data_IF_652184238953
#
_entry.id   IF_652184238953
#
_cell.length_a   1.000
_cell.length_b   1.000
_cell.length_c   1.000
_cell.angle_alpha   90.00
_cell.angle_beta   90.00
_cell.angle_gamma   90.00
#
_symmetry.space_group_name_H-M   'P 1'
#
loop_
_entity.id
_entity.type
_entity.pdbx_description
1 polymer ?
#
# COMPACT_ATOMS: atom_id res chain seq x y z
N UNK A 1 -15.34 19.65 19.59
CA UNK A 1 -15.71 20.59 21.32
C UNK A 1 -15.15 22.00 20.24
N UNK A 2 -16.06 22.91 19.97
CA UNK A 2 -15.26 23.82 19.43
C UNK A 2 -14.57 24.88 20.08
N UNK A 3 -13.34 25.52 19.96
CA UNK A 3 -12.59 26.53 20.77
C UNK A 3 -13.16 27.10 21.70
N UNK A 4 -14.64 27.71 21.43
CA UNK A 4 -15.73 28.94 22.06
C UNK A 4 -15.82 27.77 23.59
N UNK A 5 -16.37 26.32 22.99
CA UNK A 5 -16.64 25.62 24.09
C UNK A 5 -15.45 24.92 24.81
N UNK A 6 -14.16 24.98 24.20
CA UNK A 6 -12.80 24.72 25.35
C UNK A 6 -12.74 25.80 26.07
N UNK A 7 -12.50 26.88 25.80
CA UNK A 7 -12.12 27.83 26.21
C UNK A 7 -13.48 28.18 27.66
N UNK A 8 -14.46 28.50 27.34
CA UNK A 8 -15.90 28.91 28.58
C UNK A 8 -14.97 27.64 29.36
N UNK A 9 -14.91 26.03 29.16
CA UNK A 9 -14.76 24.85 30.02
C UNK A 9 -13.33 25.20 30.78
N UNK A 10 -12.54 25.66 30.13
CA UNK A 10 -10.96 25.57 30.90
C UNK A 10 -10.94 27.20 31.81
N UNK A 11 -11.69 27.97 31.54
CA UNK A 11 -11.74 30.00 31.78
C UNK A 11 -10.40 30.29 31.38
N UNK A 12 -9.98 30.34 30.05
CA UNK A 12 -8.85 30.61 29.53
C UNK A 12 -9.36 31.61 28.33
N UNK A 13 -8.63 32.88 28.55
CA UNK A 13 -9.50 34.25 27.53
C UNK A 13 -8.40 33.61 26.11
N UNK A 14 -7.44 32.91 26.04
CA UNK A 14 -6.64 32.66 24.50
C UNK A 14 -5.98 31.55 24.75
N UNK A 15 -7.22 30.43 23.95
CA UNK A 15 -7.17 29.15 23.31
C UNK A 15 -5.92 28.63 23.16
N UNK A 16 -5.81 29.50 21.87
CA UNK A 16 -4.47 29.41 20.72
C UNK A 16 -3.23 29.77 21.35
N UNK A 17 -2.82 30.24 22.37
CA UNK A 17 -1.55 30.47 23.16
C UNK A 17 -1.55 28.81 23.85
N UNK A 18 -2.52 28.58 24.73
CA UNK A 18 -2.63 27.22 25.59
C UNK A 18 -2.34 26.26 24.57
N UNK A 19 -3.16 26.02 23.31
CA UNK A 19 -2.60 24.48 22.00
C UNK A 19 -1.31 24.91 21.69
N UNK A 20 -0.73 26.41 21.39
CA UNK A 20 0.72 26.10 21.42
C UNK A 20 1.56 26.08 21.96
N UNK A 21 1.62 26.33 23.46
CA UNK A 21 2.47 26.25 24.15
C UNK A 21 2.22 24.34 24.50
N UNK A 22 1.09 23.76 24.39
CA UNK A 22 0.85 22.45 24.70
C UNK A 22 1.80 21.61 23.74
N UNK A 23 1.61 22.16 22.24
CA UNK A 23 2.26 21.64 21.15
C UNK A 23 3.37 21.45 21.65
N UNK A 24 3.63 22.48 21.78
CA UNK A 24 5.51 22.45 22.17
C UNK A 24 5.56 21.77 23.52
N UNK A 25 5.44 21.65 24.08
CA UNK A 25 5.60 20.41 25.17
C UNK A 25 5.06 19.14 24.92
N UNK A 26 4.49 19.02 24.24
CA UNK A 26 4.25 17.42 23.31
C UNK A 26 5.12 17.49 22.51
N UNK A 27 6.31 18.45 21.71
CA UNK A 27 7.06 17.82 21.08
C UNK A 27 8.54 17.91 21.94
N UNK A 28 8.41 18.58 23.14
CA UNK A 28 9.46 18.25 24.09
C UNK A 28 9.75 16.68 24.57
N UNK A 29 8.13 16.24 24.88
CA UNK A 29 8.04 15.28 25.58
C UNK A 29 8.11 13.52 24.57
N UNK A 30 8.05 14.13 23.15
CA UNK A 30 7.91 13.02 22.37
C UNK A 30 9.46 12.89 22.16
N UNK A 31 10.33 13.64 22.03
CA UNK A 31 11.73 14.24 22.09
C UNK A 31 12.62 13.40 23.17
N UNK A 32 12.16 13.26 24.27
CA UNK A 32 13.13 12.43 25.45
C UNK A 32 13.30 11.26 24.94
N UNK A 33 14.31 10.59 25.35
CA UNK A 33 15.37 9.34 25.79
C UNK A 33 14.13 7.96 25.75
N UNK A 34 13.19 8.18 27.17
CA UNK A 34 12.20 7.51 27.55
C UNK A 34 11.12 7.25 26.34
N UNK A 35 10.84 8.06 25.34
CA UNK A 35 10.16 7.70 24.51
C UNK A 35 10.51 7.07 22.75
N UNK A 36 12.09 7.61 22.48
CA UNK A 36 12.65 7.10 21.68
C UNK A 36 13.11 5.68 21.96
N UNK A 37 13.34 5.38 23.24
CA UNK A 37 13.64 4.01 23.54
C UNK A 37 12.66 2.67 23.41
N UNK A 38 11.07 3.34 22.85
CA UNK A 38 10.04 2.47 23.15
C UNK A 38 10.35 1.47 21.85
N UNK A 39 10.43 -0.12 22.25
CA UNK A 39 10.63 -1.30 21.21
C UNK A 39 9.81 -1.19 20.71
N UNK A 40 8.53 -0.92 20.68
CA UNK A 40 7.01 -1.28 20.53
C UNK A 40 6.80 -0.33 19.53
N UNK A 41 7.50 0.67 19.54
CA UNK A 41 7.06 1.96 18.79
C UNK A 41 8.22 1.91 17.44
N UNK A 42 9.78 1.65 17.93
CA UNK A 42 11.05 2.05 17.35
C UNK A 42 11.44 0.95 16.99
N UNK A 43 11.74 0.33 15.52
CA UNK A 43 12.79 -0.51 15.55
C UNK A 43 14.42 -0.22 16.16
N UNK A 44 15.12 -0.87 16.68
CA UNK A 44 17.06 -0.83 16.76
C UNK A 44 17.57 0.28 16.18
N UNK A 45 17.16 0.19 14.72
CA UNK A 45 17.87 1.27 14.14
C UNK A 45 17.53 2.49 13.99
N UNK A 46 15.84 2.78 14.32
CA UNK A 46 15.51 3.58 14.74
C UNK A 46 15.69 4.50 15.42
N UNK A 47 15.70 3.96 16.38
CA UNK A 47 16.46 4.37 17.97
C UNK A 47 17.91 4.69 17.75
N UNK A 48 18.83 4.24 17.32
CA UNK A 48 19.94 4.41 16.97
C UNK A 48 20.06 6.50 15.98
N UNK A 49 19.63 5.86 15.13
CA UNK A 49 19.30 7.05 14.28
C UNK A 49 18.83 8.22 14.83
N UNK A 50 18.00 8.39 15.97
CA UNK A 50 17.74 9.39 16.80
C UNK A 50 18.84 9.71 17.74
N UNK A 51 19.22 8.83 18.51
CA UNK A 51 20.64 9.07 19.51
C UNK A 51 21.87 9.58 18.25
N UNK A 52 21.95 8.96 17.29
CA UNK A 52 22.78 9.89 16.41
C UNK A 52 22.25 11.47 15.76
N UNK A 53 21.23 11.61 15.92
CA UNK A 53 20.91 12.81 15.92
C UNK A 53 21.30 14.11 16.75
N UNK A 54 20.71 13.18 18.00
CA UNK A 54 21.22 14.19 19.41
C UNK A 54 22.84 14.12 19.43
N UNK A 55 23.35 13.25 19.38
CA UNK A 55 24.86 13.47 19.13
C UNK A 55 25.69 14.32 17.91
N UNK A 56 25.24 14.52 17.11
CA UNK A 56 25.18 15.52 15.80
C UNK A 56 25.23 17.05 16.80
N UNK A 57 23.81 17.13 17.20
CA UNK A 57 22.95 18.51 17.45
C UNK A 57 24.28 19.22 19.07
N UNK A 58 24.56 17.63 19.79
CA UNK A 58 25.58 18.46 20.75
C UNK A 58 26.70 18.71 20.38
N UNK A 59 27.54 17.79 19.57
CA UNK A 59 28.91 18.39 18.70
C UNK A 59 28.19 19.42 18.02
N UNK A 60 27.39 20.30 17.12
CA UNK A 60 27.45 21.40 16.59
C UNK A 60 26.94 22.35 18.28
N UNK A 61 26.69 22.29 19.18
CA UNK A 61 26.66 23.52 20.49
C UNK A 61 28.07 23.24 21.08
N UNK A 62 28.84 22.48 20.96
CA UNK A 62 29.90 22.53 21.32
C UNK A 62 31.08 23.25 20.30
N UNK A 63 31.29 22.58 18.90
CA UNK A 63 31.75 23.56 18.10
C UNK A 63 31.26 24.81 17.84
N UNK A 64 30.40 25.63 18.27
CA UNK A 64 30.11 26.87 18.28
C UNK A 64 31.10 27.51 19.15
N UNK A 65 31.29 26.64 20.32
CA UNK A 65 32.06 27.08 21.48
C UNK A 65 33.66 26.44 21.47
N UNK A 66 34.02 26.58 20.06
CA UNK A 66 35.24 25.53 20.10
C UNK A 66 36.55 26.57 20.73
N UNK A 67 37.50 25.97 21.42
CA UNK A 67 38.28 26.57 21.80
C UNK A 67 39.57 25.67 21.63
N UNK A 68 41.25 26.43 21.30
CA UNK A 68 42.22 25.92 20.76
C UNK A 68 42.13 24.18 21.69
N UNK A 69 42.23 24.20 22.73
CA UNK A 69 42.80 22.97 24.04
C UNK A 69 41.17 21.96 23.65
N UNK A 70 40.12 22.19 23.25
CA UNK A 70 38.77 21.24 23.36
C UNK A 70 38.70 20.68 21.39
N UNK A 71 39.90 21.27 20.75
CA UNK A 71 39.71 21.05 19.64
C UNK A 71 40.02 19.07 18.91
N UNK A 72 40.84 18.03 20.06
CA UNK A 72 41.43 17.36 19.86
C UNK A 72 40.23 16.49 20.71
N UNK A 73 39.54 16.98 21.45
CA UNK A 73 37.81 16.29 21.85
C UNK A 73 36.81 16.39 20.66
N UNK A 74 36.19 17.13 20.06
CA UNK A 74 35.58 17.48 19.29
C UNK A 74 35.37 16.26 18.17
N UNK A 75 37.22 16.43 17.64
CA UNK A 75 37.42 15.48 16.58
C UNK A 75 37.12 14.05 16.94
N UNK A 76 37.67 13.50 17.63
CA UNK A 76 37.17 12.17 18.05
C UNK A 76 35.72 12.11 18.41
N UNK A 77 34.88 12.60 19.00
CA UNK A 77 33.48 12.75 19.05
C UNK A 77 32.99 12.65 17.44
N UNK A 78 33.57 13.60 16.41
CA UNK A 78 33.21 13.63 15.07
C UNK A 78 33.47 12.25 14.41
N UNK A 79 34.65 11.56 14.71
CA UNK A 79 35.53 10.41 14.28
C UNK A 79 34.09 9.14 14.53
N UNK A 80 34.17 9.53 15.89
CA UNK A 80 32.98 8.77 16.17
C UNK A 80 31.45 8.58 16.24
N UNK A 81 30.94 9.31 15.93
CA UNK A 81 29.56 9.52 15.04
C UNK A 81 29.57 9.44 13.47
N UNK A 82 30.58 9.74 13.03
CA UNK A 82 30.84 9.48 11.27
C UNK A 82 31.04 8.04 11.14
N UNK A 83 31.69 6.89 12.14
CA UNK A 83 32.18 5.55 12.30
C UNK A 83 30.58 4.77 12.41
N UNK A 84 30.12 5.36 13.68
CA UNK A 84 28.29 4.90 13.48
C UNK A 84 27.21 5.28 12.51
N UNK A 85 27.60 6.58 12.33
CA UNK A 85 26.20 6.87 10.89
C UNK A 85 26.43 6.25 9.84
N UNK A 86 27.55 5.91 9.00
CA UNK A 86 27.94 4.79 7.96
C UNK A 86 27.86 3.65 8.20
N UNK A 87 27.87 2.97 9.63
CA UNK A 87 27.85 1.49 9.56
C UNK A 87 26.05 1.89 9.83
N UNK A 88 25.09 2.58 10.05
CA UNK A 88 24.03 2.72 10.13
C UNK A 88 23.52 3.23 9.30
N UNK A 89 23.89 3.42 7.89
CA UNK A 89 23.93 4.34 6.55
C UNK A 89 22.91 5.35 6.86
N UNK A 90 23.38 6.41 7.79
CA UNK A 90 23.10 7.60 7.85
C UNK A 90 23.31 8.39 6.85
N UNK A 91 22.99 8.67 5.94
CA UNK A 91 23.75 9.65 4.94
C UNK A 91 24.08 11.38 5.66
N UNK A 92 22.61 11.70 5.95
CA UNK A 92 22.56 13.33 6.11
C UNK A 92 23.69 13.36 7.12
N UNK A 93 23.78 12.65 8.25
CA UNK A 93 24.32 12.88 9.44
C UNK A 93 25.80 12.78 9.16
N UNK A 94 26.62 11.18 8.28
CA UNK A 94 27.79 11.39 7.80
C UNK A 94 28.18 12.50 6.78
N UNK A 95 27.17 12.70 6.13
CA UNK A 95 27.70 14.31 5.52
C UNK A 95 27.94 15.45 5.98
N UNK A 96 26.85 15.48 7.27
CA UNK A 96 26.99 17.18 8.02
C UNK A 96 27.97 16.91 9.01
N UNK A 97 28.33 15.47 9.32
CA UNK A 97 29.74 15.58 10.51
C UNK A 97 30.87 15.64 9.41
N UNK A 98 31.35 14.79 8.96
CA UNK A 98 32.30 14.99 7.82
C UNK A 98 32.44 16.73 6.95
N UNK A 99 31.33 17.34 6.96
CA UNK A 99 31.39 18.74 6.79
C UNK A 99 32.41 19.77 7.98
N UNK A 100 31.56 19.52 9.23
CA UNK A 100 32.20 20.22 10.21
C UNK A 100 33.65 19.68 10.74
N UNK A 101 33.71 18.31 10.26
CA UNK A 101 35.19 17.62 10.42
C UNK A 101 36.40 17.96 9.46
N UNK A 102 35.98 18.48 7.89
CA UNK A 102 36.50 19.16 7.02
C UNK A 102 37.64 20.39 7.50
N UNK A 103 36.98 21.21 7.79
CA UNK A 103 37.65 22.52 8.00
C UNK A 103 38.83 22.48 8.80
N UNK A 104 38.04 22.15 10.17
CA UNK A 104 39.26 21.89 11.22
C UNK A 104 40.06 21.07 11.17
N UNK A 105 40.22 19.40 10.55
CA UNK A 105 41.05 18.87 10.08
C UNK A 105 41.98 19.60 9.03
N UNK A 106 41.14 20.41 7.81
CA UNK A 106 42.12 21.36 6.62
C UNK A 106 43.27 22.30 7.32
N UNK A 107 42.36 23.08 8.55
CA UNK A 107 43.55 23.80 9.28
C UNK A 107 44.68 23.49 9.88
N UNK A 108 44.34 22.15 10.52
CA UNK A 108 45.12 21.60 11.27
C UNK A 108 46.22 20.96 10.42
N UNK A 109 45.90 20.01 9.36
CA UNK A 109 46.80 18.91 8.87
C UNK A 109 47.38 19.13 7.45
N UNK A 110 46.37 20.25 6.72
CA UNK A 110 46.72 20.82 5.58
C UNK A 110 45.59 21.25 4.34
N UNK A 111 46.10 20.78 2.76
CA UNK A 111 44.89 20.84 1.59
C UNK A 111 44.67 19.20 1.37
N UNK A 112 46.03 18.58 1.81
CA UNK A 112 45.52 17.49 1.72
C UNK A 112 44.46 16.38 2.27
N UNK A 113 44.21 16.39 3.05
CA UNK A 113 43.86 16.04 3.84
C UNK A 113 42.07 16.49 4.16
N UNK A 114 42.05 18.15 3.89
CA UNK A 114 40.34 18.81 3.65
C UNK A 114 40.24 17.77 2.38
N UNK A 115 41.08 17.56 1.16
CA UNK A 115 40.90 17.41 -0.16
C UNK A 115 40.29 15.53 0.17
N UNK A 116 40.82 14.99 0.81
CA UNK A 116 40.27 13.60 1.37
C UNK A 116 39.08 13.29 1.94
N UNK A 117 38.65 14.29 3.00
CA UNK A 117 37.29 14.33 3.42
C UNK A 117 36.73 14.80 2.39
N UNK A 118 36.63 15.68 1.57
CA UNK A 118 35.67 16.39 0.38
C UNK A 118 35.36 15.46 -0.41
N UNK A 119 36.38 14.02 -0.60
CA UNK A 119 36.13 13.04 -1.85
C UNK A 119 34.63 12.46 -0.84
N UNK A 120 35.36 12.00 0.09
CA UNK A 120 34.53 11.37 1.00
C UNK A 120 32.77 12.11 1.25
N UNK A 121 33.12 12.96 1.28
CA UNK A 121 31.57 13.71 1.14
C UNK A 121 31.04 13.77 -0.17
N UNK A 122 31.33 13.93 -1.35
CA UNK A 122 30.75 13.76 -2.52
C UNK A 122 30.33 12.54 -2.19
N UNK A 123 31.46 11.11 -2.01
CA UNK A 123 30.62 10.02 -2.37
C UNK A 123 29.47 9.47 -1.49
N UNK A 124 29.17 10.17 -0.29
CA UNK A 124 28.08 10.25 0.74
C UNK A 124 26.72 10.75 -0.57
N UNK A 125 27.48 11.55 -0.71
CA UNK A 125 26.08 12.94 -1.39
C UNK A 125 25.74 11.75 -2.52
N UNK A 126 26.23 11.60 -3.74
CA UNK A 126 25.91 10.83 -4.72
C UNK A 126 24.86 9.27 -4.27
N UNK A 127 25.54 8.78 -2.98
CA UNK A 127 25.20 7.29 -1.80
C UNK A 127 23.63 7.77 -1.71
N UNK A 128 23.39 8.88 -1.30
CA UNK A 128 22.31 9.56 -0.51
C UNK A 128 20.92 9.74 -1.55
N UNK A 129 22.19 10.83 -2.75
CA UNK A 129 20.95 11.08 -3.80
C UNK A 129 20.50 9.75 -4.86
N UNK A 130 21.21 8.64 -4.59
CA UNK A 130 21.26 7.68 -5.69
C UNK A 130 19.69 6.46 -4.31
N UNK A 131 19.99 6.83 -3.02
CA UNK A 131 18.78 6.24 -2.54
C UNK A 131 17.46 6.76 -2.77
N UNK A 132 17.30 8.29 -2.40
CA UNK A 132 16.30 9.11 -2.43
C UNK A 132 15.85 8.75 -4.37
N UNK A 133 17.08 8.54 -5.27
CA UNK A 133 16.12 8.18 -6.60
C UNK A 133 14.98 6.83 -6.37
N UNK A 134 15.87 5.57 -5.75
CA UNK A 134 15.28 4.77 -5.22
C UNK A 134 14.09 4.46 -5.11
N UNK A 135 13.97 5.31 -4.00
CA UNK A 135 12.82 5.55 -2.88
C UNK A 135 11.72 6.17 -3.95
N UNK A 136 11.98 7.40 -4.31
CA UNK A 136 10.96 8.04 -5.82
C UNK A 136 10.61 7.32 -6.80
N UNK A 137 11.43 6.59 -7.54
CA UNK A 137 10.89 5.17 -8.27
C UNK A 137 10.05 4.17 -8.08
N UNK A 138 10.11 3.69 -6.34
CA UNK A 138 9.05 2.74 -5.73
C UNK A 138 8.29 2.87 -5.25
N UNK A 139 7.83 4.54 -4.74
CA UNK A 139 6.75 5.51 -4.50
C UNK A 139 5.98 5.71 -5.64
N UNK A 140 6.52 6.29 -6.59
CA UNK A 140 5.67 6.47 -8.07
C UNK A 140 4.94 5.11 -8.51
N UNK A 141 5.75 4.11 -8.69
CA UNK A 141 4.87 2.68 -8.68
C UNK A 141 3.74 2.67 -7.97
N UNK A 142 3.98 2.53 -6.59
CA UNK A 142 3.25 2.74 -5.73
C UNK A 142 1.33 3.48 -5.77
N UNK A 143 2.04 5.15 -6.09
CA UNK A 143 1.25 6.11 -6.64
C UNK A 143 0.39 5.49 -7.98
N UNK A 144 1.05 5.30 -8.80
CA UNK A 144 0.84 5.02 -10.41
C UNK A 144 -0.48 3.79 -10.14
N UNK A 145 -0.34 2.58 -9.17
CA UNK A 145 -0.86 1.73 -8.93
C UNK A 145 -2.32 1.87 -7.88
N UNK A 146 -2.31 2.69 -7.34
CA UNK A 146 -3.02 3.25 -6.32
C UNK A 146 -4.23 4.19 -7.12
N UNK A 147 -3.78 5.46 -7.52
CA UNK A 147 -4.18 6.54 -7.18
C UNK A 147 -5.05 6.76 -9.21
N UNK A 148 -3.91 6.80 -9.89
CA UNK A 148 -4.00 7.20 -11.03
C UNK A 148 -3.37 6.86 -11.93
N UNK A 149 -3.74 5.92 -13.76
CA UNK A 149 -2.92 5.43 -14.48
C UNK A 149 -2.64 6.33 -15.27
N UNK A 150 -1.53 7.26 -15.25
CA UNK A 150 -0.76 8.59 -15.61
C UNK A 150 -0.06 7.82 -16.79
N UNK A 151 0.47 6.45 -17.02
CA UNK A 151 1.38 5.77 -17.74
C UNK A 151 0.54 4.81 -18.69
N UNK A 152 0.85 4.34 -20.17
CA UNK A 152 0.80 3.28 -20.29
C UNK A 152 1.59 1.89 -19.81
N UNK A 153 0.69 1.00 -19.64
CA UNK A 153 1.34 -0.77 -19.31
C UNK A 153 2.53 -0.52 -20.00
N UNK A 154 3.04 0.22 -20.99
CA UNK A 154 4.29 -0.46 -22.09
C UNK A 154 5.30 0.36 -21.36
N UNK A 155 4.86 1.69 -21.27
CA UNK A 155 5.57 2.49 -20.77
C UNK A 155 6.22 2.32 -19.39
N UNK A 156 5.10 2.22 -18.41
CA UNK A 156 5.23 2.05 -16.80
C UNK A 156 6.52 0.50 -17.05
N UNK A 157 6.32 -0.60 -17.84
CA UNK A 157 7.22 -1.53 -18.10
C UNK A 157 9.00 -1.13 -18.08
N UNK A 158 8.74 -0.11 -19.34
CA UNK A 158 10.02 0.36 -19.49
C UNK A 158 10.86 1.35 -18.35
N UNK A 159 9.77 1.96 -17.88
CA UNK A 159 10.01 2.93 -16.46
C UNK A 159 11.22 2.02 -15.75
N UNK A 160 10.47 1.00 -15.42
CA UNK A 160 10.52 0.22 -14.00
C UNK A 160 11.64 -0.43 -14.51
N UNK A 161 12.06 -1.13 -15.58
CA UNK A 161 12.87 -2.21 -16.36
C UNK A 161 14.30 -0.76 -16.23
N UNK A 162 14.10 0.11 -16.34
CA UNK A 162 15.13 1.61 -16.63
C UNK A 162 15.60 1.56 -14.84
N UNK A 163 14.58 1.80 -13.70
CA UNK A 163 15.10 1.84 -12.15
C UNK A 163 15.61 1.18 -11.64
N UNK A 164 15.16 -0.43 -12.35
CA UNK A 164 16.09 -1.81 -11.48
C UNK A 164 17.40 -1.57 -12.05
N UNK A 165 17.66 -1.81 -13.33
CA UNK A 165 19.00 -1.30 -13.60
C UNK A 165 20.12 -0.08 -13.19
N UNK A 166 19.38 1.02 -13.55
CA UNK A 166 19.56 1.92 -12.10
C UNK A 166 20.15 1.43 -10.70
N UNK A 167 19.23 1.55 -10.19
CA UNK A 167 19.21 0.92 -8.51
C UNK A 167 20.23 0.05 -8.41
N UNK A 168 20.58 -1.17 -9.29
CA UNK A 168 21.20 -2.37 -9.29
C UNK A 168 22.54 -1.78 -9.13
N UNK A 169 22.98 -0.89 -10.41
CA UNK A 169 24.22 -0.34 -10.67
C UNK A 169 24.83 0.78 -9.23
N UNK A 170 23.78 1.05 -8.45
CA UNK A 170 23.94 1.99 -7.11
C UNK A 170 24.20 1.40 -6.57
N UNK A 171 23.58 0.21 -6.39
CA UNK A 171 23.89 -0.34 -5.23
C UNK A 171 25.76 -1.06 -5.43
N UNK A 172 25.50 -1.74 -6.27
CA UNK A 172 27.31 -2.44 -6.90
C UNK A 172 28.05 -1.11 -6.33
N UNK A 173 28.27 0.08 -6.69
CA UNK A 173 29.14 1.33 -6.93
C UNK A 173 29.42 1.23 -4.87
N UNK A 174 27.88 1.75 -4.14
CA UNK A 174 27.68 2.07 -2.91
C UNK A 174 27.32 0.50 -1.58
N UNK A 175 27.37 -0.45 -2.10
CA UNK A 175 26.85 -1.78 -1.29
C UNK A 175 25.47 -0.97 -0.01
N UNK A 176 25.20 -0.16 -0.36
CA UNK A 176 24.01 -0.01 0.49
C UNK A 176 22.84 -0.82 0.60
N UNK A 177 22.74 -1.49 1.92
CA UNK A 177 21.56 -1.86 2.68
C UNK A 177 20.07 -1.39 2.27
N UNK A 178 20.43 -0.28 1.77
CA UNK A 178 19.00 1.13 2.06
C UNK A 178 18.45 0.64 0.30
N UNK A 179 19.65 0.61 -0.24
CA UNK A 179 19.58 0.82 -1.84
C UNK A 179 18.91 -0.34 -2.33
N UNK A 180 19.62 -1.48 -1.60
CA UNK A 180 19.45 -2.70 -2.23
C UNK A 180 17.62 -2.89 -1.37
N UNK A 181 17.51 -2.76 -0.30
CA UNK A 181 15.70 -2.87 -0.15
C UNK A 181 14.82 -2.60 -1.24
N UNK A 182 15.07 -1.41 -1.71
CA UNK A 182 14.52 -0.37 -3.06
C UNK A 182 14.61 -1.07 -4.22
N UNK A 183 15.76 -1.69 -4.38
CA UNK A 183 15.72 -2.59 -5.38
C UNK A 183 15.25 -3.98 -5.59
N UNK A 184 15.52 -4.58 -4.34
CA UNK A 184 14.20 -6.02 -4.43
C UNK A 184 12.88 -5.64 -4.46
N UNK A 185 12.44 -4.54 -3.70
CA UNK A 185 10.74 -4.06 -3.99
C UNK A 185 10.47 -3.80 -5.79
N UNK A 186 11.59 -2.96 -6.71
CA UNK A 186 11.22 -3.09 -7.83
C UNK A 186 11.11 -4.38 -8.56
N UNK A 187 12.04 -4.94 -8.04
CA UNK A 187 12.07 -6.82 -8.76
C UNK A 187 10.98 -7.44 -8.46
N UNK A 188 10.30 -7.45 -7.39
CA UNK A 188 9.03 -7.55 -6.73
C UNK A 188 8.30 -7.49 -7.44
N UNK A 189 8.12 -6.00 -7.48
CA UNK A 189 7.15 -5.18 -8.85
C UNK A 189 7.01 -5.67 -9.93
N UNK A 190 7.89 -5.78 -10.51
CA UNK A 190 8.60 -6.42 -12.02
C UNK A 190 8.05 -7.67 -12.15
N UNK A 191 7.98 -8.96 -11.41
CA UNK A 191 7.76 -10.29 -11.13
C UNK A 191 5.99 -9.86 -11.53
N UNK A 192 5.42 -9.59 -9.85
CA UNK A 192 4.01 -9.34 -9.88
C UNK A 192 3.28 -8.72 -11.53
N UNK A 193 4.04 -7.99 -12.56
CA UNK A 193 3.98 -7.34 -13.76
C UNK A 193 3.34 -8.28 -14.77
N UNK A 194 4.89 -9.22 -14.40
CA UNK A 194 5.00 -10.49 -15.46
C UNK A 194 4.10 -11.99 -15.16
N UNK A 195 3.16 -11.67 -13.91
CA UNK A 195 2.55 -12.64 -13.67
C UNK A 195 3.49 -13.94 -13.20
N UNK A 196 4.60 -13.46 -12.97
CA UNK A 196 5.80 -14.38 -12.11
C UNK A 196 5.38 -15.12 -10.88
N UNK A 197 3.80 -15.44 -9.98
CA UNK A 197 3.84 -15.45 -8.83
C UNK A 197 4.42 -16.49 -8.22
N UNK A 198 5.05 -17.50 -9.04
CA UNK A 198 5.77 -18.54 -8.14
C UNK A 198 7.16 -18.17 -7.91
N UNK A 199 7.74 -17.19 -8.95
CA UNK A 199 9.03 -16.29 -8.88
C UNK A 199 8.75 -15.32 -7.55
N UNK A 200 7.67 -14.41 -7.68
CA UNK A 200 7.13 -13.92 -6.90
C UNK A 200 7.35 -14.12 -5.42
N UNK A 201 6.69 -14.99 -5.00
CA UNK A 201 6.28 -16.07 -3.52
C UNK A 201 8.30 -16.35 -3.15
N UNK A 202 8.62 -16.72 -4.11
CA UNK A 202 10.10 -17.55 -3.78
C UNK A 202 11.21 -16.15 -3.33
N UNK A 203 10.98 -15.11 -4.41
CA UNK A 203 11.69 -14.01 -3.38
C UNK A 203 11.80 -13.56 -2.44
N UNK A 204 9.79 -12.95 -2.22
CA UNK A 204 9.92 -12.18 -0.97
C UNK A 204 9.87 -13.04 0.26
N UNK A 205 10.18 -14.38 0.06
CA UNK A 205 10.62 -15.43 1.06
C UNK A 205 12.12 -15.28 1.49
N UNK A 206 12.88 -15.03 0.75
CA UNK A 206 14.35 -14.83 0.60
C UNK A 206 14.41 -13.57 1.12
N UNK A 207 13.64 -12.42 0.79
CA UNK A 207 13.86 -11.46 0.73
C UNK A 207 13.50 -11.03 2.33
N UNK A 208 12.45 -11.75 3.15
CA UNK A 208 11.71 -11.54 4.38
C UNK A 208 13.36 -12.34 5.23
N UNK A 209 13.63 -12.93 4.87
CA UNK A 209 15.11 -13.63 5.83
C UNK A 209 16.08 -12.37 5.19
N UNK A 210 16.26 -12.20 4.42
CA UNK A 210 17.24 -11.03 4.19
C UNK A 210 16.82 -9.76 5.53
N UNK A 211 15.66 -8.92 5.30
CA UNK A 211 15.05 -8.32 6.21
C UNK A 211 15.03 -8.45 7.78
N UNK A 212 15.25 -9.77 8.01
CA UNK A 212 15.30 -9.85 9.14
C UNK A 212 16.71 -10.20 9.78
N UNK A 213 17.70 -10.52 8.75
CA UNK A 213 19.03 -10.45 9.26
C UNK A 213 19.47 -9.15 8.94
N UNK A 214 19.49 -7.81 8.76
CA UNK A 214 20.02 -6.86 8.27
C UNK A 214 19.63 -5.68 9.37
N UNK A 215 20.23 -5.32 10.36
CA UNK A 215 19.27 -4.21 11.31
C UNK A 215 18.92 -2.87 10.59
N UNK A 216 19.60 -2.83 9.61
CA UNK A 216 20.00 -1.31 8.89
C UNK A 216 18.32 -1.14 8.35
N UNK A 217 17.77 -2.75 7.58
CA UNK A 217 16.41 -1.99 6.76
C UNK A 217 15.67 -3.37 7.87
N UNK A 218 15.48 -3.54 8.94
CA UNK A 218 14.32 -4.32 9.60
C UNK A 218 13.66 -3.27 10.48
N UNK A 219 12.75 -3.85 9.87
CA UNK A 219 11.45 -3.51 10.09
C UNK A 219 10.48 -4.47 10.49
N UNK A 220 9.54 -3.93 11.66
CA UNK A 220 8.32 -5.62 11.92
C UNK A 220 7.12 -5.45 10.47
N UNK A 221 6.92 -3.78 9.87
CA UNK A 221 5.86 -3.68 9.42
C UNK A 221 6.36 -4.18 7.66
N UNK A 222 7.81 -4.13 7.63
CA UNK A 222 8.49 -4.43 6.09
C UNK A 222 8.14 -5.88 5.76
N UNK A 223 8.29 -6.75 7.28
CA UNK A 223 8.61 -8.17 7.06
C UNK A 223 6.51 -8.41 6.50
N UNK A 224 5.41 -7.38 7.57
CA UNK A 224 4.28 -7.98 7.75
C UNK A 224 3.92 -7.52 5.63
N UNK A 225 4.21 -6.63 5.41
CA UNK A 225 4.08 -6.16 3.99
C UNK A 225 4.65 -7.16 3.16
N UNK A 226 5.63 -8.08 3.26
CA UNK A 226 6.34 -9.22 1.98
C UNK A 226 5.18 -10.32 2.34
N UNK A 227 4.71 -10.59 3.93
CA UNK A 227 3.91 -11.97 4.00
C UNK A 227 2.30 -11.45 3.35
N UNK A 228 2.25 -10.13 3.23
CA UNK A 228 0.45 -9.80 2.76
C UNK A 228 0.82 -9.71 1.21
N UNK A 229 2.23 -9.45 0.51
CA UNK A 229 2.51 -9.91 -1.18
C UNK A 229 2.56 -11.31 -1.42
N UNK A 230 3.21 -12.50 -0.44
CA UNK A 230 3.28 -13.71 -0.10
C UNK A 230 1.54 -14.68 -0.49
N UNK A 231 0.94 -13.92 0.64
CA UNK A 231 -0.54 -14.17 0.13
C UNK A 231 -1.27 -13.67 -0.80
N UNK A 232 -1.32 -12.52 -1.28
CA UNK A 232 -1.68 -12.16 -2.43
C UNK A 232 -1.40 -12.94 -3.63
N UNK A 233 -0.12 -13.98 -4.12
CA UNK A 233 0.42 -14.03 -5.07
C UNK A 233 -0.21 -15.53 -5.22
N UNK A 234 -0.40 -16.37 -3.42
CA UNK A 234 -0.89 -17.65 -3.33
C UNK A 234 -2.45 -17.42 -3.73
N UNK A 235 -3.49 -16.12 -3.63
CA UNK A 235 -4.34 -15.80 -3.98
C UNK A 235 -4.20 -15.66 -5.94
N UNK A 236 -3.71 -15.49 -6.79
CA UNK A 236 -3.60 -15.83 -7.66
C UNK A 236 -3.20 -16.75 -8.56
N UNK A 237 -2.78 -17.56 -7.79
CA UNK A 237 -2.11 -19.37 -7.95
C UNK A 237 -3.49 -20.14 -7.42
N UNK A 238 -4.50 -19.66 -6.88
CA UNK A 238 -5.46 -20.62 -6.53
C UNK A 238 -4.85 -21.38 -4.42
N UNK A 239 -3.37 -21.17 -4.36
CA UNK A 239 -3.68 -21.24 -2.95
C UNK A 239 -4.45 -20.60 -2.01
N UNK A 240 -5.61 -20.65 -1.88
CA UNK A 240 -6.34 -19.83 -1.15
C UNK A 240 -6.36 -20.30 0.61
N UNK A 241 -6.12 -21.52 0.97
CA UNK A 241 -5.89 -21.60 2.26
C UNK A 241 -4.06 -21.22 2.64
N UNK A 242 -3.27 -21.31 1.84
CA UNK A 242 -1.97 -21.23 1.85
C UNK A 242 -2.18 -19.35 2.08
N UNK A 243 -2.63 -18.74 1.49
CA UNK A 243 -3.16 -17.52 1.29
C UNK A 243 -3.40 -16.74 2.91
N UNK A 244 -4.69 -17.49 3.65
CA UNK A 244 -5.21 -17.08 4.78
C UNK A 244 -3.72 -17.09 5.52
N UNK A 245 -3.33 -18.55 5.68
CA UNK A 245 -2.24 -18.59 6.80
C UNK A 245 -1.32 -17.68 6.81
N UNK A 246 -0.83 -16.82 5.28
CA UNK A 246 0.29 -16.28 5.29
C UNK A 246 -0.03 -14.56 5.72
N UNK A 247 -1.38 -14.02 5.43
CA UNK A 247 -2.19 -12.73 5.57
C UNK A 247 -1.89 -13.14 6.98
N UNK A 248 -2.33 -14.36 7.93
CA UNK A 248 -2.66 -14.20 9.17
C UNK A 248 -1.02 -13.69 10.17
N UNK A 249 -0.19 -14.52 9.36
CA UNK A 249 1.26 -14.06 9.33
C UNK A 249 1.72 -12.63 9.54
N UNK A 250 1.19 -12.14 8.71
CA UNK A 250 1.27 -10.47 8.35
C UNK A 250 0.98 -10.00 9.12
N UNK A 251 -0.26 -10.33 9.83
CA UNK A 251 -1.31 -9.52 10.54
C UNK A 251 0.04 -9.54 12.87
N UNK A 252 1.08 -10.65 12.25
CA UNK A 252 1.27 -10.72 13.44
C UNK A 252 2.44 -9.42 13.76
N UNK A 253 2.89 -8.80 13.02
CA UNK A 253 4.13 -7.86 12.85
C UNK A 253 3.69 -6.56 12.42
N UNK A 254 2.33 -6.43 12.15
CA UNK A 254 1.85 -4.99 12.31
C UNK A 254 1.16 -4.99 14.32
N UNK A 255 1.39 -3.39 14.31
CA UNK A 255 0.58 -2.92 15.28
C UNK A 255 -0.74 -2.86 15.23
N UNK A 256 -1.32 -3.64 16.09
CA UNK A 256 -2.52 -3.91 16.74
C UNK A 256 -3.77 -2.08 15.94
N UNK A 257 -4.73 -2.56 15.34
CA UNK A 257 -5.59 -1.43 14.54
C UNK A 257 -4.55 -0.20 14.03
N UNK A 258 -3.45 -0.68 13.59
CA UNK A 258 -3.07 0.22 12.25
C UNK A 258 -3.76 -0.03 11.16
N UNK A 259 -3.28 0.82 10.28
CA UNK A 259 -3.85 0.84 8.71
C UNK A 259 -3.68 -0.30 7.99
N UNK A 260 -2.02 -0.68 8.57
CA UNK A 260 -1.78 -1.69 7.90
C UNK A 260 -2.32 -3.32 8.87
N UNK A 261 -2.76 -3.23 9.24
CA UNK A 261 -3.75 -4.20 10.10
C UNK A 261 -4.80 -4.42 8.99
N UNK A 262 -5.34 -3.69 9.06
CA UNK A 262 -6.44 -3.67 8.63
C UNK A 262 -6.42 -3.89 6.61
N UNK A 263 -5.64 -3.48 6.18
CA UNK A 263 -5.23 -4.38 4.92
C UNK A 263 -5.25 -5.69 5.05
N UNK A 264 -4.34 -6.52 6.18
CA UNK A 264 -4.06 -7.93 6.20
C UNK A 264 -5.60 -8.09 6.55
N UNK A 265 -5.96 -8.10 7.70
CA UNK A 265 -7.26 -8.37 7.49
C UNK A 265 -8.44 -8.99 6.40
N UNK A 266 -8.09 -7.23 5.36
CA UNK A 266 -8.24 -7.20 3.90
C UNK A 266 -7.97 -8.79 3.26
N UNK A 267 -6.83 -9.14 2.98
CA UNK A 267 -5.90 -9.99 2.63
C UNK A 267 -6.77 -11.57 2.76
N UNK A 268 -7.33 -11.57 4.30
CA UNK A 268 -7.00 -12.95 4.87
C UNK A 268 -8.75 -12.91 4.18
N UNK A 269 -9.71 -12.00 4.28
CA UNK A 269 -11.22 -11.77 3.63
C UNK A 269 -10.73 -12.59 2.29
N UNK A 270 -10.16 -11.64 1.30
CA UNK A 270 -10.33 -12.25 -0.15
C UNK A 270 -9.63 -13.88 0.02
N UNK A 271 -8.83 -14.32 0.56
CA UNK A 271 -8.44 -15.61 0.63
C UNK A 271 -9.43 -16.58 1.39
N UNK A 272 -10.25 -16.50 2.33
CA UNK A 272 -11.10 -16.97 2.52
C UNK A 272 -12.69 -16.89 1.17
N UNK A 273 -12.63 -15.95 1.32
CA UNK A 273 -13.91 -15.42 0.04
C UNK A 273 -13.86 -16.36 -1.05
N UNK A 274 -12.65 -16.71 -1.80
CA UNK A 274 -12.06 -17.60 -2.69
C UNK A 274 -12.10 -18.65 -2.41
N UNK A 275 -11.67 -19.14 -1.31
CA UNK A 275 -11.55 -20.46 -0.82
C UNK A 275 -12.86 -21.48 -0.76
N UNK A 276 -13.95 -20.52 -0.59
CA UNK A 276 -15.45 -20.66 -0.18
C UNK A 276 -15.69 -21.12 1.50
N UNK A 277 -14.82 -20.50 2.45
CA UNK A 277 -14.88 -20.53 3.78
C UNK A 277 -15.48 -19.08 4.13
N UNK A 278 -17.04 -19.13 3.74
CA UNK A 278 -18.13 -17.92 4.06
C UNK A 278 -18.12 -17.85 5.66
N UNK A 279 -17.77 -18.59 6.78
CA UNK A 279 -18.32 -18.08 8.33
C UNK A 279 -16.97 -17.44 8.35
N UNK A 280 -15.45 -17.60 7.93
CA UNK A 280 -14.30 -17.10 7.98
C UNK A 280 -14.59 -15.45 7.13
N UNK A 281 -14.84 -15.71 5.94
CA UNK A 281 -14.84 -14.32 5.35
C UNK A 281 -15.95 -13.48 6.36
N UNK A 282 -17.19 -13.77 6.73
CA UNK A 282 -17.65 -12.62 7.81
C UNK A 282 -17.13 -12.39 8.66
N UNK A 283 -16.27 -13.25 9.55
CA UNK A 283 -15.86 -12.92 10.65
C UNK A 283 -14.20 -11.32 10.09
N UNK A 284 -13.93 -11.53 9.32
CA UNK A 284 -12.36 -10.46 8.48
C UNK A 284 -14.03 -9.50 8.44
N UNK A 285 -14.72 -9.63 7.63
CA UNK A 285 -15.61 -8.59 7.38
C UNK A 285 -15.80 -7.84 8.97
N UNK A 286 -16.52 -8.67 9.78
CA UNK A 286 -17.16 -7.94 11.05
C UNK A 286 -15.44 -7.31 11.65
N UNK A 287 -14.44 -8.03 11.72
CA UNK A 287 -13.16 -7.34 12.35
C UNK A 287 -12.62 -6.19 11.28
N UNK A 288 -13.20 -5.83 10.05
CA UNK A 288 -12.61 -4.55 9.47
C UNK A 288 -13.91 -3.70 9.53
N UNK A 289 -15.07 -4.06 10.23
CA UNK A 289 -15.92 -2.93 10.21
C UNK A 289 -15.57 -2.11 11.69
N UNK A 290 -15.34 -3.13 12.98
CA UNK A 290 -14.62 -2.88 14.08
C UNK A 290 -13.65 -2.18 14.51
N UNK A 291 -12.51 -2.15 12.55
CA UNK A 291 -11.65 -1.63 13.12
C UNK A 291 -11.58 0.21 12.70
N UNK A 292 -10.64 1.00 13.55
CA UNK A 292 -10.54 2.26 13.93
C UNK A 292 -10.27 3.03 12.80
N UNK A 293 -9.92 2.02 11.50
CA UNK A 293 -9.87 2.82 10.15
C UNK A 293 -10.60 2.29 9.11
N UNK A 294 -11.77 1.77 9.82
CA UNK A 294 -13.34 1.50 8.82
C UNK A 294 -13.70 3.28 8.81
N UNK A 295 -13.88 3.95 9.27
CA UNK A 295 -14.59 5.28 9.77
C UNK A 295 -13.56 6.02 8.59
N UNK A 296 -12.31 5.82 8.15
CA UNK A 296 -11.69 6.63 7.43
C UNK A 296 -11.65 6.91 6.32
N UNK A 297 -13.36 6.86 5.33
CA UNK A 297 -14.04 7.94 4.57
C UNK A 297 -15.49 6.83 4.15
N UNK A 298 -16.43 7.29 3.42
CA UNK A 298 -16.87 6.81 3.14
C UNK A 298 -16.93 5.33 2.19
N UNK A 299 -15.41 5.89 1.33
CA UNK A 299 -15.07 4.51 0.57
C UNK A 299 -15.10 3.10 1.45
N UNK A 300 -14.42 3.15 2.12
CA UNK A 300 -14.26 1.82 2.71
C UNK A 300 -15.79 1.40 3.65
N UNK A 301 -16.81 1.97 4.03
CA UNK A 301 -17.74 1.68 4.50
C UNK A 301 -18.64 1.22 3.52
N UNK A 302 -18.38 1.98 2.35
CA UNK A 302 -19.20 0.82 1.02
C UNK A 302 -18.24 0.08 0.03
N UNK A 303 -17.33 -0.25 0.36
CA UNK A 303 -16.31 -1.58 0.08
C UNK A 303 -16.61 -2.53 1.44
N UNK A 304 -16.74 -2.63 2.53
CA UNK A 304 -17.24 -3.44 3.24
C UNK A 304 -18.90 -3.87 3.07
N UNK A 305 -19.33 -3.17 2.90
CA UNK A 305 -20.94 -3.32 2.67
C UNK A 305 -21.20 -4.13 1.93
N UNK A 306 -20.13 -3.82 0.60
CA UNK A 306 -20.25 -4.55 -0.94
C UNK A 306 -19.70 -5.75 -0.64
N UNK A 307 -18.92 -6.00 0.50
CA UNK A 307 -18.60 -7.37 0.45
C UNK A 307 -19.41 -8.60 1.09
N UNK A 308 -19.98 -7.85 2.66
CA UNK A 308 -20.90 -8.44 2.83
C UNK A 308 -21.74 -8.67 1.83
N UNK A 309 -22.88 -8.02 1.47
CA UNK A 309 -23.56 -8.27 0.58
C UNK A 309 -23.09 -9.22 -0.75
N UNK A 310 -21.69 -9.47 -1.04
CA UNK A 310 -20.93 -10.47 -1.88
C UNK A 310 -21.18 -11.82 -1.22
N UNK A 311 -20.62 -12.02 0.14
CA UNK A 311 -20.48 -13.16 0.83
C UNK A 311 -22.07 -13.69 1.35
N UNK A 312 -23.40 -13.02 0.96
CA UNK A 312 -24.98 -13.30 1.21
C UNK A 312 -25.22 -13.42 0.08
N UNK A 313 -24.54 -13.38 -1.47
CA UNK A 313 -25.06 -13.93 -2.66
C UNK A 313 -24.48 -15.00 -2.12
N UNK A 314 -23.17 -15.84 -1.93
CA UNK A 314 -22.95 -16.76 -2.15
C UNK A 314 -23.59 -17.86 -1.19
N UNK A 315 -24.23 -16.89 -0.38
CA UNK A 315 -24.77 -17.77 0.78
C UNK A 315 -26.12 -18.15 0.13
N UNK A 316 -26.67 -17.78 -1.37
CA UNK A 316 -27.87 -17.70 -1.55
C UNK A 316 -29.05 -16.93 -1.14
N UNK A 317 -28.49 -16.34 0.14
CA UNK A 317 -29.20 -14.79 0.90
C UNK A 317 -29.85 -13.90 0.01
N UNK A 318 -30.38 -13.65 -1.39
CA UNK A 318 -30.43 -12.87 -2.08
C UNK A 318 -31.09 -11.75 -1.97
N UNK A 319 -32.23 -11.61 -0.88
CA UNK A 319 -33.18 -10.89 -0.21
C UNK A 319 -31.84 -9.91 0.89
N UNK A 320 -31.27 -10.78 1.69
CA UNK A 320 -30.29 -9.91 2.62
C UNK A 320 -29.35 -9.74 1.90
N UNK A 321 -28.68 -10.27 0.48
CA UNK A 321 -27.84 -8.84 0.20
C UNK A 321 -27.53 -7.93 -0.18
N UNK A 322 -29.17 -8.05 -1.06
CA UNK A 322 -30.02 -6.77 -1.45
C UNK A 322 -30.40 -6.11 -0.71
N UNK A 323 -30.41 -5.93 0.82
CA UNK A 323 -31.00 -5.19 1.67
C UNK A 323 -29.69 -4.55 2.14
N UNK A 324 -28.71 -4.86 1.91
CA UNK A 324 -26.91 -4.44 2.23
C UNK A 324 -27.19 -3.46 1.60
N UNK A 325 -27.58 -3.45 0.24
CA UNK A 325 -26.89 -2.49 -1.27
C UNK A 325 -27.77 -1.62 -1.12
N UNK A 326 -29.25 -1.66 -1.23
CA UNK A 326 -30.43 -0.85 -1.05
C UNK A 326 -29.65 0.78 -0.81
N UNK A 327 -29.00 0.93 0.60
CA UNK A 327 -28.39 1.86 1.05
C UNK A 327 -27.21 2.14 1.11
N UNK A 328 -26.66 1.46 -0.23
CA UNK A 328 -25.10 1.58 0.07
C UNK A 328 -25.10 2.58 -1.14
N UNK A 329 -24.48 4.09 -0.63
CA UNK A 329 -23.90 5.45 -1.19
C UNK A 329 -23.28 4.72 -2.46
N UNK A 330 -23.29 5.81 -3.46
CA UNK A 330 -21.97 5.34 -4.47
C UNK A 330 -20.93 6.03 -3.90
N UNK A 331 -19.95 5.64 -4.11
CA UNK A 331 -18.45 6.00 -3.85
C UNK A 331 -17.83 6.58 -4.62
N UNK A 332 -18.00 8.05 -3.83
CA UNK A 332 -18.08 9.12 -4.29
C UNK A 332 -16.67 9.89 -5.32
N UNK A 333 -15.32 9.03 -4.51
CA UNK A 333 -14.39 9.22 -5.51
C UNK A 333 -13.69 8.13 -6.49
N UNK A 334 -14.33 6.58 -6.10
CA UNK A 334 -14.96 5.52 -7.31
C UNK A 334 -15.59 6.14 -8.66
N UNK A 335 -15.46 7.04 -9.51
CA UNK A 335 -16.49 7.23 -10.34
C UNK A 335 -15.89 6.12 -11.43
N UNK A 336 -15.46 4.42 -11.56
CA UNK A 336 -15.98 3.84 -12.50
C UNK A 336 -15.74 2.55 -11.99
N UNK A 337 -14.71 1.99 -11.19
CA UNK A 337 -14.74 0.29 -11.20
C UNK A 337 -16.00 -0.04 -10.11
N UNK A 338 -15.73 0.48 -8.47
CA UNK A 338 -16.30 -0.53 -7.39
C UNK A 338 -18.24 0.05 -7.93
N UNK A 339 -17.99 1.17 -8.51
CA UNK A 339 -19.54 1.34 -8.57
C UNK A 339 -19.91 0.81 -9.96
N UNK A 340 -19.11 0.27 -11.00
CA UNK A 340 -19.95 -0.18 -11.94
C UNK A 340 -20.18 -1.79 -11.49
N UNK A 341 -19.10 -2.65 -10.55
CA UNK A 341 -19.48 -4.11 -9.92
C UNK A 341 -20.44 -4.17 -8.99
N UNK A 342 -20.67 -2.39 -7.84
CA UNK A 342 -21.69 -2.89 -7.06
C UNK A 342 -23.11 -2.94 -7.94
N UNK A 343 -23.18 -1.84 -9.25
CA UNK A 343 -24.42 -1.91 -10.37
C UNK A 343 -25.01 -3.33 -10.88
N UNK A 344 -23.41 -3.69 -11.24
CA UNK A 344 -23.77 -5.30 -12.20
C UNK A 344 -24.56 -6.34 -10.74
N UNK A 345 -23.64 -6.11 -9.13
CA UNK A 345 -24.50 -7.14 -8.24
C UNK A 345 -25.76 -7.31 -7.74
N UNK A 346 -25.93 -5.98 -8.31
CA UNK A 346 -27.74 -5.46 -7.81
C UNK A 346 -28.73 -5.63 -8.77
N UNK A 347 -28.01 -5.32 -10.26
CA UNK A 347 -28.97 -6.11 -11.65
C UNK A 347 -28.97 -7.55 -11.29
N UNK A 348 -28.02 -8.41 -10.68
CA UNK A 348 -27.85 -10.11 -11.01
C UNK A 348 -29.15 -10.14 -9.31
N UNK A 349 -28.80 -9.31 -8.36
CA UNK A 349 -29.52 -9.85 -7.58
C UNK A 349 -31.24 -9.44 -7.62
N UNK A 350 -31.48 -8.77 -8.32
CA UNK A 350 -32.63 -8.17 -9.12
C UNK A 350 -33.11 -9.47 -9.71
N UNK A 351 -32.15 -10.02 -10.34
CA UNK A 351 -32.47 -11.26 -11.48
C UNK A 351 -33.18 -12.65 -10.78
N UNK A 352 -31.83 -12.59 -9.73
CA UNK A 352 -32.13 -14.04 -8.80
C UNK A 352 -33.59 -13.59 -7.73
N UNK A 353 -33.86 -12.47 -7.53
CA UNK A 353 -35.15 -12.44 -6.78
C UNK A 353 -36.05 -12.60 -8.09
N UNK A 354 -36.48 -12.42 -9.35
CA UNK A 354 -37.45 -12.47 -10.17
C UNK A 354 -38.53 -11.12 -9.98
N UNK A 355 -36.87 -9.77 -9.58
CA UNK A 355 -38.05 -8.50 -10.39
C UNK A 355 -37.04 -8.22 -11.60
N UNK A 356 -38.25 -8.67 -12.37
CA UNK A 356 -37.47 -8.07 -13.99
C UNK A 356 -37.50 -7.13 -14.20
N UNK A 357 -38.85 -6.29 -13.66
CA UNK A 357 -38.97 -4.73 -13.92
C UNK A 357 -37.45 -4.02 -13.45
N UNK A 358 -37.06 -3.92 -11.96
CA UNK A 358 -36.02 -3.76 -11.61
C UNK A 358 -35.19 -3.88 -12.18
N UNK A 359 -34.52 -5.07 -12.52
CA UNK A 359 -33.27 -5.60 -13.43
C UNK A 359 -33.19 -4.54 -14.65
N UNK A 360 -34.35 -4.60 -15.52
CA UNK A 360 -34.00 -4.06 -16.66
C UNK A 360 -33.66 -2.51 -16.29
N UNK A 361 -34.73 -2.02 -15.64
CA UNK A 361 -34.51 -0.38 -15.22
C UNK A 361 -32.88 -0.14 -14.56
N UNK A 362 -32.46 -1.14 -13.52
CA UNK A 362 -30.73 -1.46 -12.95
C UNK A 362 -30.12 -1.25 -14.19
N UNK A 363 -30.31 -1.94 -15.43
CA UNK A 363 -29.58 -2.11 -16.56
C UNK A 363 -29.53 -0.90 -17.41
N UNK A 364 -30.26 -0.33 -17.48
CA UNK A 364 -30.89 0.49 -18.41
C UNK A 364 -29.85 2.02 -17.31
N UNK A 365 -29.89 2.28 -15.91
CA UNK A 365 -29.17 3.01 -15.50
C UNK A 365 -27.51 2.61 -15.45
N UNK A 366 -27.24 1.68 -15.80
CA UNK A 366 -25.92 1.38 -15.90
C UNK A 366 -25.31 1.58 -16.86
N UNK A 367 -25.82 1.16 -18.33
CA UNK A 367 -26.28 1.48 -19.37
C UNK A 367 -25.51 3.03 -19.67
N UNK A 368 -26.41 3.62 -19.20
CA UNK A 368 -26.27 5.37 -18.88
C UNK A 368 -25.22 5.94 -18.38
N UNK A 369 -24.96 5.47 -17.53
CA UNK A 369 -24.04 5.46 -16.60
C UNK A 369 -22.45 5.66 -17.30
N UNK A 370 -22.06 4.18 -18.31
CA UNK A 370 -21.11 3.90 -19.12
C UNK A 370 -20.97 4.81 -19.94
N UNK A 371 -21.89 5.44 -20.70
CA UNK A 371 -22.17 5.72 -22.10
C UNK A 371 -21.54 7.62 -21.12
N UNK A 372 -22.16 8.02 -20.39
CA UNK A 372 -21.30 9.41 -20.30
C UNK A 372 -19.83 9.52 -19.55
N UNK A 373 -19.85 8.17 -19.35
CA UNK A 373 -18.54 8.16 -18.43
C UNK A 373 -17.31 7.61 -19.75
N UNK A 374 -17.81 7.41 -20.98
CA UNK A 374 -17.09 6.70 -22.04
C UNK A 374 -15.66 7.25 -22.48
N UNK A 375 -15.18 8.57 -21.45
CA UNK A 375 -14.30 9.32 -21.96
C UNK A 375 -13.40 8.78 -21.00
N UNK A 376 -13.72 7.80 -19.63
CA UNK A 376 -13.15 7.88 -18.81
C UNK A 376 -12.15 6.80 -18.70
N UNK A 377 -10.84 6.63 -19.05
CA UNK A 377 -9.74 5.80 -19.14
C UNK A 377 -10.18 4.04 -18.38
N UNK A 378 -10.94 4.43 -17.39
CA UNK A 378 -11.02 3.42 -16.71
C UNK A 378 -12.25 2.43 -16.66
N UNK A 379 -12.96 2.34 -17.81
CA UNK A 379 -14.36 1.85 -18.23
C UNK A 379 -13.24 0.30 -19.01
N UNK A 380 -13.49 -0.81 -18.48
CA UNK A 380 -12.65 -1.73 -19.04
C UNK A 380 -13.70 -2.59 -20.35
N UNK A 381 -12.64 -3.28 -21.01
CA UNK A 381 -13.70 -3.81 -22.21
C UNK A 381 -14.47 -4.67 -21.55
N UNK A 382 -14.31 -5.68 -20.63
CA UNK A 382 -14.52 -6.60 -19.81
C UNK A 382 -16.17 -6.18 -19.56
N UNK A 383 -16.48 -4.71 -18.80
CA UNK A 383 -17.35 -3.73 -18.38
C UNK A 383 -18.31 -3.92 -19.53
N UNK A 384 -17.87 -3.60 -20.62
CA UNK A 384 -18.78 -2.97 -21.84
C UNK A 384 -19.32 -4.54 -22.42
N UNK A 385 -18.14 -5.25 -22.07
CA UNK A 385 -18.59 -7.23 -22.38
C UNK A 385 -20.08 -7.83 -21.34
N UNK A 386 -19.59 -7.49 -20.10
CA UNK A 386 -20.75 -7.56 -19.37
C UNK A 386 -22.04 -7.03 -19.61
N UNK A 387 -22.46 -5.74 -19.56
CA UNK A 387 -22.99 -5.14 -20.23
C UNK A 387 -23.79 -5.25 -21.14
N UNK A 388 -22.78 -5.86 -22.74
CA UNK A 388 -23.92 -6.83 -23.90
C UNK A 388 -24.27 -7.55 -23.29
N UNK A 389 -23.62 -8.47 -22.75
CA UNK A 389 -24.21 -9.80 -22.06
C UNK A 389 -25.12 -9.44 -21.65
N UNK A 390 -25.82 -8.85 -20.21
CA UNK A 390 -27.34 -8.63 -19.92
C UNK A 390 -28.05 -8.25 -20.24
N UNK A 391 -27.98 -7.42 -21.87
CA UNK A 391 -28.61 -7.35 -22.51
C UNK A 391 -29.44 -7.73 -23.40
N UNK A 392 -28.67 -8.65 -24.16
CA UNK A 392 -29.01 -10.12 -24.82
C UNK A 392 -29.57 -10.99 -23.78
N UNK A 393 -29.76 -11.09 -22.55
CA UNK A 393 -29.88 -12.04 -21.71
C UNK A 393 -31.78 -11.17 -21.07
N UNK A 394 -31.50 -9.81 -21.48
CA UNK A 394 -32.94 -9.09 -20.98
C UNK A 394 -33.28 -9.72 -21.78
N UNK A 395 -33.14 -9.27 -23.41
CA UNK A 395 -34.04 -9.67 -24.48
C UNK A 395 -35.10 -11.16 -24.33
N UNK A 396 -34.46 -12.06 -23.75
CA UNK A 396 -34.96 -13.21 -23.35
C UNK A 396 -35.88 -13.40 -22.08
N UNK A 397 -35.89 -12.02 -21.64
CA UNK A 397 -36.96 -12.12 -20.54
C UNK A 397 -35.90 -12.52 -18.85
N UNK A 398 -34.73 -12.10 -19.11
CA UNK A 398 -33.34 -12.66 -18.22
C UNK A 398 -34.01 -14.26 -17.67
N UNK A 399 -34.19 -15.21 -19.45
CA UNK A 399 -34.41 -16.63 -18.86
C UNK A 399 -33.56 -17.20 -20.10
N UNK A 400 -33.17 -18.25 -20.14
CA UNK A 400 -32.19 -18.55 -20.97
C UNK A 400 -33.29 -19.54 -22.52
N UNK A 401 -33.98 -19.60 -22.72
CA UNK A 401 -34.97 -20.17 -23.41
C UNK A 401 -34.33 -19.91 -24.89
N UNK A 402 -33.95 -18.64 -25.69
CA UNK A 402 -34.02 -18.82 -26.94
C UNK A 402 -32.48 -18.48 -27.77
N UNK A 403 -31.86 -18.01 -26.44
CA UNK A 403 -30.61 -16.93 -26.93
C UNK A 403 -29.09 -17.95 -25.91
N UNK A 404 -29.78 -19.39 -25.82
CA UNK A 404 -28.55 -20.08 -25.01
C UNK A 404 -27.31 -20.13 -25.92
N UNK A 405 -27.09 -19.56 -27.13
CA UNK A 405 -25.91 -20.22 -28.10
C UNK A 405 -25.25 -18.61 -28.22
N UNK A 406 -25.62 -17.22 -28.17
CA UNK A 406 -25.37 -16.46 -28.40
C UNK A 406 -24.70 -16.20 -26.94
N UNK A 407 -25.51 -16.36 -25.91
CA UNK A 407 -24.57 -16.06 -23.93
C UNK A 407 -23.63 -16.76 -23.77
N UNK A 408 -23.62 -18.27 -24.28
CA UNK A 408 -22.36 -19.09 -24.47
C UNK A 408 -21.21 -18.26 -25.45
N UNK A 409 -21.48 -17.99 -26.30
CA UNK A 409 -20.43 -17.01 -27.07
C UNK A 409 -19.74 -16.29 -26.20
N UNK A 410 -20.77 -15.37 -25.41
CA UNK A 410 -20.36 -14.23 -24.18
C UNK A 410 -19.77 -14.79 -23.57
N UNK A 411 -20.04 -16.57 -22.44
CA UNK A 411 -19.13 -16.61 -21.59
C UNK A 411 -17.84 -16.96 -21.99
N UNK A 412 -18.04 -18.08 -23.26
CA UNK A 412 -16.45 -18.20 -23.54
C UNK A 412 -15.14 -17.14 -23.69
N UNK A 413 -15.93 -15.82 -24.33
CA UNK A 413 -14.82 -15.14 -24.52
C UNK A 413 -15.18 -14.24 -23.02
N UNK A 414 -15.79 -13.71 -22.07
CA UNK A 414 -15.29 -13.75 -20.54
C UNK A 414 -14.44 -14.27 -19.68
N UNK A 415 -14.32 -15.87 -20.25
CA UNK A 415 -13.45 -16.99 -19.44
C UNK A 415 -12.25 -17.00 -20.25
N UNK A 416 -12.07 -16.64 -21.51
CA UNK A 416 -10.91 -16.99 -22.40
C UNK A 416 -9.81 -15.81 -21.65
N UNK A 417 -8.36 -16.70 -21.43
CA UNK A 417 -7.12 -15.67 -20.93
C UNK A 417 -6.90 -14.71 -21.80
N UNK A 418 -7.68 -13.66 -21.77
CA UNK A 418 -7.28 -12.14 -22.11
C UNK A 418 -7.06 -10.88 -21.26
N UNK A 419 -5.84 -10.80 -21.42
CA UNK A 419 -5.61 -9.55 -20.78
C UNK A 419 -6.46 -8.12 -20.30
N UNK A 420 -7.28 -7.76 -21.39
CA UNK A 420 -8.27 -7.13 -22.04
C UNK A 420 -9.93 -7.50 -21.18
N UNK A 421 -10.41 -8.92 -20.93
CA UNK A 421 -11.39 -9.10 -20.92
C UNK A 421 -11.55 -10.12 -19.94
N UNK A 422 -10.20 -10.57 -19.14
CA UNK A 422 -9.95 -11.64 -18.43
C UNK A 422 -10.82 -11.37 -16.54
N UNK A 423 -11.65 -12.14 -15.90
CA UNK A 423 -11.60 -12.05 -14.67
C UNK A 423 -10.40 -12.16 -13.58
N UNK A 424 -9.71 -11.13 -13.10
CA UNK A 424 -8.88 -11.13 -11.65
C UNK A 424 -9.35 -11.42 -10.22
N UNK A 425 -8.45 -11.63 -9.67
CA UNK A 425 -8.58 -11.41 -8.28
C UNK A 425 -8.38 -10.01 -8.08
N UNK A 426 -8.61 -9.64 -6.55
CA UNK A 426 -8.68 -8.47 -6.60
C UNK A 426 -9.37 -7.28 -7.21
N UNK A 427 -10.28 -7.75 -8.39
CA UNK A 427 -10.78 -6.80 -8.70
C UNK A 427 -11.89 -6.01 -8.42
N UNK A 428 -12.61 -5.16 -8.84
CA UNK A 428 -13.52 -4.96 -7.35
C UNK A 428 -14.70 -6.05 -7.99
N UNK A 429 -14.87 -6.71 -9.23
CA UNK A 429 -15.97 -7.72 -9.18
C UNK A 429 -15.48 -9.42 -8.58
N UNK A 430 -16.05 -9.21 -7.07
CA UNK A 430 -16.24 -10.45 -6.38
C UNK A 430 -16.87 -11.30 -6.97
N UNK A 431 -17.95 -12.03 -7.45
CA UNK A 431 -18.85 -12.18 -7.81
C UNK A 431 -18.48 -12.34 -9.30
N UNK A 432 -17.72 -13.25 -10.29
CA UNK A 432 -17.28 -13.29 -11.59
C UNK A 432 -18.53 -13.60 -11.85
N UNK A 433 -19.07 -12.70 -13.13
CA UNK A 433 -19.86 -12.53 -13.87
C UNK A 433 -20.05 -13.76 -15.05
N UNK A 434 -19.23 -14.79 -15.53
CA UNK A 434 -18.80 -15.56 -16.46
C UNK A 434 -19.13 -16.84 -15.63
N UNK A 435 -18.63 -16.26 -14.02
CA UNK A 435 -19.22 -17.66 -13.54
C UNK A 435 -20.91 -18.08 -13.15
N UNK A 436 -21.18 -16.76 -12.68
CA UNK A 436 -23.03 -16.54 -12.40
C UNK A 436 -23.80 -17.14 -13.76
N UNK A 437 -23.24 -16.39 -15.09
CA UNK A 437 -24.53 -16.21 -15.85
C UNK A 437 -24.23 -18.18 -16.22
N UNK A 438 -22.87 -18.57 -16.20
CA UNK A 438 -22.82 -19.74 -16.52
C UNK A 438 -23.83 -20.77 -15.84
N UNK A 439 -24.02 -20.57 -14.83
CA UNK A 439 -24.96 -20.99 -13.50
C UNK A 439 -26.54 -20.98 -13.99
N UNK A 440 -26.81 -20.05 -14.70
CA UNK A 440 -27.82 -19.62 -15.28
C UNK A 440 -28.03 -21.25 -16.86
N UNK A 441 -27.28 -20.93 -17.31
CA UNK A 441 -27.13 -22.27 -18.53
C UNK A 441 -27.22 -23.76 -18.26
N UNK A 442 -27.13 -24.15 -17.04
CA UNK A 442 -27.60 -25.56 -16.48
C UNK A 442 -28.96 -25.54 -15.95
#
# INVERSE_FOLDING_TARGET
>A
VSDAELSKRLEVKRIDMLKSNLFTKIIEALTQDRFISNVELFSKNDQTVFKLKKQLLAIRILYRNLTRDKTNSILKLLDELIKNAIKNEVYEITIEALQLKKYTTGIRFGIKEFEKIDSEIEFYKLTQTALYKATDEYSKLALHNEFQKKYSEKELDNQLSSAIKRTQSDFKNTKSNQIYYFLQLLILAQLERKKEYKKAINHSIAFIKYIKNCDIVFRKERIGFMWDNVSQFKVYLGDYKGAAIDAQKAQEYYLKNSFHSLVSIEQEFYAHFYNKNIAKALFCIELMQEHPFSDSGQFRKSKFTYYKACVMFELKQFQQAWNQLKNTLEIETDKTRWNISLRILNIILFIELKKINEASRALEALRKHIERTKNDEKITKRDQLIVTTLREFEKDGFQLNHKKNVITNFISLLSTPNDEVSWTHYSSELIPFHKWIQSQTN
#
